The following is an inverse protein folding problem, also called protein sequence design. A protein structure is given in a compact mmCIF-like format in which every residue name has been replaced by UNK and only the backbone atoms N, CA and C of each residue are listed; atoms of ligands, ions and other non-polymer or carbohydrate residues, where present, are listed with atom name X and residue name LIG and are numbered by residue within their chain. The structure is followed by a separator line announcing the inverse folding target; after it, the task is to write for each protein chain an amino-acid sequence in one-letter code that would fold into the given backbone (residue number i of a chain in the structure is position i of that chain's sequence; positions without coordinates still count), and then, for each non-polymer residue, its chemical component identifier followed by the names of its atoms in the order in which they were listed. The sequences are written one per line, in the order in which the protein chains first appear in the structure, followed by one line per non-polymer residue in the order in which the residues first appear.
data_IF_295274352069
#
_entry.id   IF_295274352069
#
_cell.length_a   1.000
_cell.length_b   1.000
_cell.length_c   1.000
_cell.angle_alpha   90.00
_cell.angle_beta   90.00
_cell.angle_gamma   90.00
#
_symmetry.space_group_name_H-M   'P 1'
#
loop_
_entity.id
_entity.type
_entity.pdbx_description
1 polymer ?
#
# COMPACT_ATOMS: atom_id res chain seq x y z
N UNK A 1 14.02 -7.83 -19.40
CA UNK A 1 14.40 -8.75 -18.31
C UNK A 1 14.48 -8.08 -16.48
N UNK A 2 12.89 -7.93 -16.35
CA UNK A 2 12.94 -7.67 -14.97
C UNK A 2 12.49 -8.08 -13.88
N UNK A 3 12.49 -9.47 -13.63
CA UNK A 3 12.55 -10.49 -13.00
C UNK A 3 13.59 -11.84 -12.91
N UNK A 4 13.75 -12.24 -12.05
CA UNK A 4 14.68 -13.10 -11.65
C UNK A 4 13.91 -14.44 -11.43
N UNK A 5 13.41 -15.29 -12.08
CA UNK A 5 12.71 -16.69 -11.61
C UNK A 5 13.55 -17.75 -11.57
N UNK A 6 13.48 -17.91 -10.41
CA UNK A 6 14.18 -19.51 -9.43
C UNK A 6 13.40 -20.82 -9.86
N UNK A 7 12.43 -20.39 -10.11
CA UNK A 7 11.40 -22.01 -9.82
C UNK A 7 11.17 -22.39 -11.80
N UNK A 8 11.71 -23.52 -11.51
CA UNK A 8 11.54 -24.06 -13.17
C UNK A 8 10.30 -24.18 -13.80
N UNK A 9 9.12 -24.19 -13.30
CA UNK A 9 8.03 -24.28 -13.67
C UNK A 9 6.90 -23.08 -13.77
N UNK A 10 7.64 -21.89 -13.05
CA UNK A 10 7.55 -20.40 -13.14
C UNK A 10 8.10 -19.93 -14.36
N UNK A 11 9.34 -20.38 -14.65
CA UNK A 11 9.98 -19.84 -15.45
C UNK A 11 10.15 -20.73 -16.92
N UNK A 12 9.19 -21.20 -17.02
CA UNK A 12 9.14 -22.01 -18.33
C UNK A 12 7.39 -21.59 -18.72
N UNK A 13 6.41 -21.25 -17.89
CA UNK A 13 5.49 -20.72 -17.94
C UNK A 13 5.51 -19.34 -18.66
N UNK A 14 6.41 -18.07 -17.84
CA UNK A 14 6.28 -16.91 -18.04
C UNK A 14 7.79 -16.57 -18.47
N UNK A 15 7.73 -16.79 -19.67
CA UNK A 15 8.52 -16.36 -20.46
C UNK A 15 8.46 -15.88 -21.80
N UNK A 16 9.43 -14.91 -22.53
CA UNK A 16 8.76 -14.50 -23.63
C UNK A 16 7.96 -13.50 -23.54
N UNK A 17 6.54 -13.34 -24.24
CA UNK A 17 5.62 -12.89 -24.49
C UNK A 17 4.50 -12.79 -23.24
N UNK A 18 4.49 -13.59 -22.30
CA UNK A 18 3.50 -14.49 -21.14
C UNK A 18 4.09 -13.41 -20.18
N UNK A 19 3.22 -12.82 -20.16
CA UNK A 19 3.33 -11.47 -18.89
C UNK A 19 2.72 -12.60 -17.24
N UNK A 20 2.97 -12.31 -16.22
CA UNK A 20 3.38 -13.00 -14.94
C UNK A 20 1.29 -12.55 -14.24
N UNK A 21 0.48 -13.21 -13.88
CA UNK A 21 -0.14 -11.81 -13.44
C UNK A 21 0.24 -11.93 -11.86
N UNK A 22 -0.36 -10.55 -11.38
CA UNK A 22 -0.26 -9.78 -10.53
C UNK A 22 0.05 -10.89 -9.04
N UNK A 23 -1.39 -11.30 -8.89
CA UNK A 23 -1.07 -12.29 -7.31
C UNK A 23 -0.15 -13.29 -7.59
N UNK A 24 0.14 -14.09 -8.45
CA UNK A 24 0.92 -15.18 -8.79
C UNK A 24 2.67 -14.56 -8.30
N UNK A 25 2.73 -13.20 -9.17
CA UNK A 25 3.94 -12.80 -8.75
C UNK A 25 4.12 -12.36 -7.49
N UNK A 26 3.55 -11.63 -6.57
CA UNK A 26 3.61 -11.33 -5.44
C UNK A 26 3.83 -12.40 -4.26
N UNK A 27 2.76 -13.44 -4.92
CA UNK A 27 3.06 -14.66 -4.03
C UNK A 27 4.06 -15.37 -4.06
N UNK A 28 5.10 -15.74 -5.25
CA UNK A 28 5.99 -15.93 -5.78
C UNK A 28 7.46 -15.31 -5.11
N UNK A 29 7.47 -14.11 -4.90
CA UNK A 29 8.30 -12.89 -4.20
C UNK A 29 8.29 -13.25 -2.85
N UNK A 30 7.05 -13.61 -2.80
CA UNK A 30 7.60 -13.71 -1.12
C UNK A 30 7.61 -15.05 -0.42
N UNK A 31 7.79 -16.39 -1.50
CA UNK A 31 8.04 -17.21 -1.06
C UNK A 31 9.56 -17.79 -1.82
N UNK A 32 10.51 -16.47 -2.28
CA UNK A 32 11.39 -16.60 -2.72
C UNK A 32 11.95 -17.56 -4.22
N UNK A 33 10.50 -17.68 -5.10
CA UNK A 33 10.75 -18.36 -6.12
C UNK A 33 11.14 -17.02 -7.15
N UNK A 34 10.47 -15.39 -7.21
CA UNK A 34 10.67 -14.43 -8.09
C UNK A 34 11.46 -13.35 -7.29
N UNK A 35 12.63 -12.96 -7.86
CA UNK A 35 12.84 -11.78 -7.59
C UNK A 35 12.68 -10.32 -8.39
N UNK A 36 13.28 -9.41 -7.98
CA UNK A 36 13.31 -8.19 -9.18
C UNK A 36 15.08 -8.32 -9.37
N UNK A 37 14.70 -8.06 -11.09
CA UNK A 37 15.91 -7.82 -11.48
C UNK A 37 16.63 -6.88 -11.71
N UNK A 38 16.46 -6.00 -10.27
CA UNK A 38 16.95 -4.30 -10.29
C UNK A 38 16.70 -4.23 -9.17
N UNK A 39 16.30 -2.49 -9.60
CA UNK A 39 15.53 -1.77 -8.42
C UNK A 39 13.73 -2.02 -8.42
N UNK A 40 13.55 -2.74 -7.40
CA UNK A 40 12.25 -2.86 -7.23
C UNK A 40 11.27 -1.82 -7.47
N UNK A 41 11.78 -0.52 -7.48
CA UNK A 41 10.77 0.69 -7.37
C UNK A 41 10.17 1.06 -9.28
N UNK A 42 11.69 1.22 -9.41
CA UNK A 42 12.11 1.12 -11.27
C UNK A 42 10.96 -0.01 -12.19
N UNK A 43 11.29 -1.40 -11.35
CA UNK A 43 10.73 -2.41 -12.27
C UNK A 43 9.06 -2.52 -11.87
N UNK A 44 8.56 -2.15 -10.67
CA UNK A 44 7.10 -2.07 -10.65
C UNK A 44 6.65 -0.51 -11.43
N UNK A 45 7.23 0.23 -11.54
CA UNK A 45 6.70 1.17 -12.59
C UNK A 45 6.35 0.71 -13.87
N UNK A 46 7.34 -0.24 -14.61
CA UNK A 46 7.22 -0.55 -15.71
C UNK A 46 6.27 -2.44 -15.57
N UNK A 47 5.75 -2.23 -14.52
CA UNK A 47 4.33 -3.75 -14.27
C UNK A 47 3.75 -3.81 -15.45
N UNK A 48 3.51 -2.94 -16.20
CA UNK A 48 2.29 -3.08 -17.46
C UNK A 48 3.76 -4.08 -18.82
N UNK A 49 4.87 -3.98 -18.43
CA UNK A 49 5.45 -4.77 -19.40
C UNK A 49 5.31 -6.36 -19.22
N UNK A 50 5.32 -6.56 -17.96
CA UNK A 50 6.06 -8.20 -17.35
C UNK A 50 4.86 -8.87 -16.99
N UNK A 51 3.83 -7.60 -16.49
CA UNK A 51 2.50 -8.29 -15.25
C UNK A 51 1.27 -8.41 -16.17
N UNK A 52 0.35 -9.11 -15.81
CA UNK A 52 -1.05 -8.85 -16.20
C UNK A 52 -2.33 -8.80 -14.59
N UNK A 53 -3.06 -7.91 -14.97
CA UNK A 53 -3.95 -7.68 -13.67
C UNK A 53 -5.52 -8.07 -14.41
N UNK A 54 -4.96 -9.62 -14.74
CA UNK A 54 -6.59 -10.25 -14.89
C UNK A 54 -6.36 -11.13 -13.85
N UNK A 55 -7.97 -11.69 -13.20
CA UNK A 55 -8.15 -12.19 -11.71
C UNK A 55 -7.31 -13.83 -12.07
N UNK A 56 -6.82 -14.39 -11.09
CA UNK A 56 -6.41 -15.80 -10.77
C UNK A 56 -7.67 -16.68 -10.14
N UNK A 57 -7.20 -17.55 -10.53
CA UNK A 57 -8.79 -18.65 -9.21
C UNK A 57 -8.29 -18.93 -8.51
N UNK A 58 -6.94 -18.35 -7.34
CA UNK A 58 -6.91 -18.14 -6.23
C UNK A 58 -8.07 -17.03 -5.84
N UNK A 59 -7.81 -15.65 -6.41
CA UNK A 59 -8.33 -14.47 -6.27
C UNK A 59 -10.40 -14.90 -6.32
N UNK A 60 -10.55 -15.75 -7.65
CA UNK A 60 -11.75 -15.85 -7.28
C UNK A 60 -12.33 -16.82 -6.45
N UNK A 61 -11.77 -18.15 -5.75
CA UNK A 61 -12.09 -18.82 -4.83
C UNK A 61 -11.88 -17.73 -3.92
N UNK A 62 -11.58 -17.00 -3.08
CA UNK A 62 -10.78 -16.16 -2.40
C UNK A 62 -12.51 -15.39 -2.06
N UNK A 63 -12.72 -14.65 -3.46
CA UNK A 63 -14.13 -13.93 -3.50
C UNK A 63 -15.46 -15.01 -2.97
N UNK A 64 -15.42 -15.77 -3.32
CA UNK A 64 -16.42 -16.78 -2.97
C UNK A 64 -16.82 -17.52 -1.92
N UNK A 65 -15.58 -17.51 -1.34
CA UNK A 65 -15.39 -18.68 -0.10
C UNK A 65 -15.16 -17.41 1.46
N UNK A 66 -14.51 -16.23 1.39
CA UNK A 66 -14.07 -15.41 2.20
C UNK A 66 -14.94 -14.01 2.18
N UNK A 67 -14.56 -13.21 1.23
CA UNK A 67 -14.98 -12.15 0.76
C UNK A 67 -16.74 -11.85 1.01
N UNK A 68 -17.22 -12.54 0.31
CA UNK A 68 -18.98 -13.06 -0.07
C UNK A 68 -19.67 -13.15 1.64
N UNK A 69 -18.96 -14.10 2.29
CA UNK A 69 -19.98 -14.06 3.56
C UNK A 69 -19.49 -13.25 4.57
N UNK A 70 -18.09 -12.75 4.12
CA UNK A 70 -17.88 -11.48 5.25
C UNK A 70 -18.38 -9.90 4.87
N UNK A 71 -18.82 -10.46 3.79
CA UNK A 71 -19.33 -8.60 3.26
C UNK A 71 -21.10 -8.68 3.72
N UNK A 72 -21.82 -9.79 3.70
CA UNK A 72 -23.37 -9.94 3.85
C UNK A 72 -23.29 -10.21 5.56
N UNK A 73 -22.29 -10.78 6.04
CA UNK A 73 -22.20 -10.93 7.57
C UNK A 73 -21.35 -9.98 8.44
N UNK A 74 -21.98 -8.80 8.59
CA UNK A 74 -20.98 -7.98 9.30
C UNK A 74 -22.04 -7.86 11.14
N UNK A 75 -21.15 -7.99 11.74
CA UNK A 75 -20.97 -8.34 13.53
C UNK A 75 -19.94 -7.18 13.91
N UNK A 76 -20.29 -6.46 14.54
CA UNK A 76 -19.30 -5.44 15.73
C UNK A 76 -18.08 -6.12 16.37
N UNK A 77 -18.24 -7.36 16.58
CA UNK A 77 -17.17 -8.14 16.99
C UNK A 77 -16.17 -8.30 15.62
N UNK A 78 -16.87 -8.78 14.62
CA UNK A 78 -16.22 -8.87 13.51
C UNK A 78 -14.74 -8.18 12.93
N UNK A 79 -15.96 -6.47 12.65
CA UNK A 79 -15.64 -5.59 12.27
C UNK A 79 -13.69 -5.03 13.15
N UNK A 80 -14.34 -5.19 14.82
CA UNK A 80 -13.68 -4.83 15.71
C UNK A 80 -12.30 -6.00 15.26
N UNK A 81 -12.25 -7.46 15.61
CA UNK A 81 -11.56 -8.05 15.12
C UNK A 81 -10.59 -7.85 13.70
N UNK A 82 -11.17 -7.61 12.84
CA UNK A 82 -10.29 -7.19 11.22
C UNK A 82 -9.35 -5.95 11.59
N UNK A 83 -9.93 -5.23 12.03
CA UNK A 83 -9.15 -3.39 12.80
C UNK A 83 -8.17 -3.88 13.88
N UNK A 84 -8.17 -4.43 14.44
CA UNK A 84 -7.49 -4.85 15.41
C UNK A 84 -5.43 -5.44 14.66
N UNK A 85 -6.04 -6.74 14.26
CA UNK A 85 -4.52 -6.97 14.23
C UNK A 85 -3.99 -6.35 12.56
N UNK A 86 -4.60 -5.54 12.47
CA UNK A 86 -3.98 -4.19 11.44
C UNK A 86 -3.44 -3.20 11.77
N UNK A 87 -3.42 -3.22 13.52
CA UNK A 87 -2.71 -1.90 13.92
C UNK A 87 -1.90 -1.90 15.24
N UNK A 88 -2.20 -3.66 15.33
CA UNK A 88 -1.39 -3.85 16.63
C UNK A 88 0.21 -4.19 16.09
N UNK A 89 0.91 -3.61 15.91
CA UNK A 89 2.45 -3.33 15.22
C UNK A 89 3.48 -2.95 15.93
N UNK A 90 2.34 -1.83 16.67
CA UNK A 90 3.21 -1.03 18.01
C UNK A 90 3.34 0.53 17.54
N UNK A 91 3.72 1.47 17.72
CA UNK A 91 3.73 2.39 17.38
C UNK A 91 5.42 2.96 17.30
N UNK A 92 6.43 1.84 17.67
CA UNK A 92 7.76 1.72 17.38
C UNK A 92 7.89 1.30 15.91
N UNK A 93 6.89 0.53 15.19
CA UNK A 93 7.67 0.10 13.97
C UNK A 93 7.22 1.21 13.15
N UNK A 94 6.11 1.69 13.45
CA UNK A 94 5.86 3.20 12.41
C UNK A 94 6.86 4.69 13.05
N UNK A 95 7.07 4.57 13.54
CA UNK A 95 8.28 5.38 14.36
C UNK A 95 9.13 5.59 13.66
N UNK A 96 9.84 4.29 13.55
CA UNK A 96 11.07 3.70 12.65
C UNK A 96 11.13 4.42 11.22
N UNK A 97 10.02 4.80 10.39
CA UNK A 97 9.99 5.54 9.39
C UNK A 97 8.79 6.70 9.21
N UNK A 98 7.73 6.94 10.17
CA UNK A 98 6.68 8.36 9.51
C UNK A 98 7.53 9.45 10.04
N UNK A 99 8.57 9.66 11.25
CA UNK A 99 9.00 10.81 11.94
C UNK A 99 7.64 11.13 12.78
N UNK A 100 8.46 12.43 13.24
CA UNK A 100 7.36 12.46 14.67
C UNK A 100 6.26 12.94 14.59
N UNK A 101 5.68 13.34 13.55
CA UNK A 101 4.00 13.84 13.44
C UNK A 101 3.45 12.59 12.77
N UNK A 102 3.69 11.13 12.81
CA UNK A 102 2.73 9.99 12.72
C UNK A 102 2.02 10.13 12.09
N UNK A 103 2.38 10.61 10.65
CA UNK A 103 1.10 10.76 10.02
C UNK A 103 1.56 10.10 8.80
N UNK A 104 0.61 8.46 8.64
CA UNK A 104 0.84 7.82 7.89
C UNK A 104 0.00 7.83 6.59
N UNK A 105 0.25 9.09 5.86
CA UNK A 105 -0.22 9.51 4.92
C UNK A 105 0.27 10.61 3.60
N UNK A 106 -0.16 10.57 1.98
CA UNK A 106 0.89 11.65 1.63
C UNK A 106 1.43 12.76 2.10
N UNK A 107 2.66 13.32 1.98
CA UNK A 107 3.01 14.54 2.54
C UNK A 107 2.98 15.46 1.02
N UNK A 108 3.21 17.03 1.34
CA UNK A 108 3.26 18.00 -0.27
C UNK A 108 4.38 18.55 0.08
N UNK A 109 5.20 18.66 -1.38
CA UNK A 109 6.27 19.34 -1.70
C UNK A 109 5.73 20.63 -2.09
N UNK A 110 6.03 21.37 -1.27
CA UNK A 110 5.54 23.12 -1.96
C UNK A 110 6.14 23.76 -2.62
N UNK A 111 7.79 23.19 -2.97
CA UNK A 111 8.28 23.60 -3.86
C UNK A 111 9.11 22.61 -4.83
N UNK A 112 9.02 22.39 -6.07
CA UNK A 112 9.74 21.20 -6.74
C UNK A 112 11.27 21.42 -7.03
N UNK A 113 11.65 22.58 -6.85
CA UNK A 113 12.80 22.87 -7.14
C UNK A 113 13.82 22.91 -6.37
N UNK A 114 13.46 22.69 -5.04
CA UNK A 114 14.22 22.21 -3.65
C UNK A 114 13.75 20.86 -3.10
N UNK A 115 14.71 20.42 -2.26
CA UNK A 115 14.56 19.26 -1.60
C UNK A 115 13.57 19.24 -0.21
N UNK A 116 12.67 18.78 -0.01
CA UNK A 116 11.88 19.05 1.13
C UNK A 116 12.23 17.47 1.90
N UNK A 117 12.37 17.73 2.99
CA UNK A 117 12.44 16.41 4.39
C UNK A 117 10.96 16.01 4.30
N UNK A 118 10.86 14.84 4.88
CA UNK A 118 9.37 13.86 5.54
C UNK A 118 8.63 14.92 6.06
N UNK A 119 9.45 15.88 7.49
CA UNK A 119 8.54 16.52 8.58
C UNK A 119 8.39 17.42 7.82
N UNK A 120 8.97 18.37 6.99
CA UNK A 120 8.91 19.45 5.87
C UNK A 120 7.53 19.38 4.94
N UNK A 121 7.29 17.95 4.27
CA UNK A 121 6.36 17.62 3.53
C UNK A 121 5.27 17.57 4.29
N UNK A 122 5.09 16.86 5.09
CA UNK A 122 4.17 16.68 6.49
C UNK A 122 3.73 17.78 6.85
N UNK A 123 4.25 19.22 7.40
CA UNK A 123 3.86 20.24 8.00
C UNK A 123 3.25 21.11 6.76
N UNK A 124 3.76 21.34 5.35
CA UNK A 124 3.38 21.55 4.41
C UNK A 124 2.14 21.29 4.25
N UNK A 125 1.74 19.98 4.45
CA UNK A 125 -0.11 19.47 3.87
C UNK A 125 -1.01 19.91 5.02
N UNK A 126 -0.22 19.92 6.42
CA UNK A 126 -1.40 20.48 7.58
C UNK A 126 -1.69 21.90 7.34
N UNK A 127 -0.35 22.79 7.08
CA UNK A 127 -0.78 24.02 6.73
C UNK A 127 -1.96 24.19 5.08
N UNK A 128 -1.58 23.88 4.25
CA UNK A 128 -2.76 24.02 3.31
C UNK A 128 -3.58 22.92 3.23
N UNK A 129 -4.23 21.91 4.47
CA UNK A 129 -5.62 22.23 5.00
C UNK A 129 -6.06 23.18 5.41
N UNK A 130 -5.42 23.70 6.65
CA UNK A 130 -6.19 25.07 7.34
C UNK A 130 -5.77 25.87 6.12
N UNK A 131 -5.78 26.13 5.43
CA UNK A 131 -5.21 26.95 4.48
C UNK A 131 -6.94 26.77 3.84
N UNK A 132 -6.93 25.48 2.85
CA UNK A 132 -8.40 25.48 1.77
C UNK A 132 -8.76 25.26 3.14
N UNK A 133 -9.45 24.96 4.09
CA UNK A 133 -10.67 24.86 4.80
C UNK A 133 -10.90 26.30 5.56
N UNK A 134 -9.69 27.25 5.05
CA UNK A 134 -10.17 28.65 5.47
C UNK A 134 -9.99 29.02 6.75
N UNK A 135 -9.04 28.15 8.04
CA UNK A 135 -9.69 27.80 9.77
C UNK A 135 -9.33 29.31 10.52
N UNK A 136 -10.57 29.42 10.81
CA UNK A 136 -10.01 30.77 12.13
C UNK A 136 -9.79 29.82 13.73
N UNK A 137 -9.48 30.88 14.65
CA UNK A 137 -9.29 30.48 15.76
C UNK A 137 -10.28 30.81 16.48
N UNK A 138 -11.06 29.75 17.24
CA UNK A 138 -12.13 29.63 17.66
C UNK A 138 -12.88 28.70 17.20
N UNK A 139 -13.30 28.36 16.04
CA UNK A 139 -13.99 27.52 15.16
C UNK A 139 -13.38 26.34 15.71
N UNK A 140 -15.14 25.45 15.10
CA UNK A 140 -15.09 23.79 15.82
C UNK A 140 -14.82 23.01 14.36
N UNK A 141 -13.98 22.10 14.60
CA UNK A 141 -14.02 21.12 13.02
C UNK A 141 -14.14 19.46 13.64
N UNK A 142 -14.62 19.28 12.79
CA UNK A 142 -14.28 17.26 13.04
C UNK A 142 -13.57 16.78 11.73
N UNK A 143 -12.53 15.90 12.86
CA UNK A 143 -11.43 15.22 11.86
C UNK A 143 -11.86 13.47 11.80
N UNK A 144 -12.51 13.50 10.80
CA UNK A 144 -13.06 11.60 10.76
C UNK A 144 -11.14 10.67 10.12
N UNK A 145 -11.36 9.58 10.89
CA UNK A 145 -9.96 9.34 11.17
C UNK A 145 -9.00 9.80 11.19
N UNK A 146 -8.76 10.68 12.29
CA UNK A 146 -7.20 11.80 12.79
C UNK A 146 -6.54 10.70 13.26
N UNK A 147 -6.28 9.80 12.93
CA UNK A 147 -5.09 8.81 12.98
C UNK A 147 -4.62 9.44 14.52
N UNK A 148 -3.48 9.74 14.47
CA UNK A 148 -2.37 10.01 15.96
C UNK A 148 -2.44 11.76 16.43
N UNK A 149 -3.24 12.50 15.77
CA UNK A 149 -3.99 13.67 16.19
C UNK A 149 -4.69 14.76 15.41
#
# INVERSE_FOLDING_TARGET
HYLIIHDAELKSQYRGRNKIPMETFFEAYFIGKIDFNGDPLEIMELRHDWATFQFTFGQFKFFLTQWLPETFWHSREQDENQVRDHYDRGNDFYEAFLGPLMVYTSGIISDPTKRETLEEMQNNKMELICQKLHMKEGEKHLDIGCGWG
#
